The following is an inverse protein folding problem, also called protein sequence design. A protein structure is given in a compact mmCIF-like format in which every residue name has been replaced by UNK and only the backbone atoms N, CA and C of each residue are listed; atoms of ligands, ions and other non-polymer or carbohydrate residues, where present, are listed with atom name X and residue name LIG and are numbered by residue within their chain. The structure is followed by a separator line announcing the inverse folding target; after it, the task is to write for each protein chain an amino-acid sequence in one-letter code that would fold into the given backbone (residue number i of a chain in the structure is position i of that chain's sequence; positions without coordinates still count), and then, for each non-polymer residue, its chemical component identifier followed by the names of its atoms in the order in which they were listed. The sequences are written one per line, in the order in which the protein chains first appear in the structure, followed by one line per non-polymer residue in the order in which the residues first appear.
data_IF_855487355002
#
_entry.id   IF_855487355002
#
_cell.length_a   1.000
_cell.length_b   1.000
_cell.length_c   1.000
_cell.angle_alpha   90.00
_cell.angle_beta   90.00
_cell.angle_gamma   90.00
#
_symmetry.space_group_name_H-M   'P 1'
#
loop_
_entity.id
_entity.type
_entity.pdbx_description
1 polymer ?
#
# COMPACT_ATOMS: atom_id res chain seq x y z
N UNK A 1 -10.81 5.51 -14.87
CA UNK A 1 -11.58 5.11 -14.16
C UNK A 1 -11.67 6.05 -12.50
N UNK A 2 -12.58 6.03 -11.72
CA UNK A 2 -12.36 6.37 -10.61
C UNK A 2 -13.47 5.70 -9.47
N UNK A 3 -12.67 5.49 -8.45
CA UNK A 3 -13.31 4.67 -7.39
C UNK A 3 -13.60 5.86 -5.98
N UNK A 4 -14.53 6.52 -5.39
CA UNK A 4 -14.34 7.28 -4.72
C UNK A 4 -15.75 6.82 -3.67
N UNK A 5 -15.34 7.41 -2.63
CA UNK A 5 -16.02 7.71 -1.54
C UNK A 5 -16.82 5.73 -0.64
N UNK A 6 -16.34 4.77 -1.51
CA UNK A 6 -16.39 3.43 -1.00
C UNK A 6 -16.40 2.88 0.43
N UNK A 7 -17.60 1.96 0.88
CA UNK A 7 -17.03 1.89 2.90
C UNK A 7 -16.97 -0.15 2.72
N UNK A 8 -15.96 -0.35 3.58
CA UNK A 8 -15.92 -1.93 2.99
C UNK A 8 -16.99 -2.20 3.93
N UNK A 9 -17.84 -2.68 3.48
CA UNK A 9 -18.79 -3.74 3.72
C UNK A 9 -18.86 -3.80 5.45
N UNK A 10 -19.74 -2.69 6.41
CA UNK A 10 -19.71 -3.06 7.84
C UNK A 10 -20.59 -3.93 8.61
N UNK A 11 -20.90 -5.11 7.92
CA UNK A 11 -21.99 -6.33 8.30
C UNK A 11 -21.11 -6.56 9.50
N UNK A 12 -21.26 -6.07 10.30
CA UNK A 12 -20.99 -6.81 12.10
C UNK A 12 -21.74 -7.98 12.48
N UNK A 13 -22.25 -8.83 11.38
CA UNK A 13 -23.17 -10.19 11.55
C UNK A 13 -22.22 -11.19 10.98
N UNK A 14 -21.22 -11.10 10.33
CA UNK A 14 -20.82 -12.12 8.82
C UNK A 14 -19.40 -12.96 9.25
N UNK A 15 -18.88 -11.38 10.54
CA UNK A 15 -17.41 -11.92 10.95
C UNK A 15 -15.86 -11.91 9.96
N UNK A 16 -16.34 -11.31 9.16
CA UNK A 16 -15.65 -10.55 8.05
C UNK A 16 -15.25 -9.43 8.05
N UNK A 17 -14.51 -8.70 8.70
CA UNK A 17 -14.49 -7.22 9.20
C UNK A 17 -14.18 -6.07 8.03
N UNK A 18 -15.27 -5.29 7.55
CA UNK A 18 -14.51 -4.17 6.53
C UNK A 18 -13.51 -4.47 5.68
N UNK A 19 -13.56 -5.06 4.50
CA UNK A 19 -12.75 -5.44 3.72
C UNK A 19 -12.88 -4.58 2.35
N UNK A 20 -11.30 -3.91 2.34
CA UNK A 20 -11.32 -3.50 0.70
C UNK A 20 -12.36 -2.52 0.29
N UNK A 21 -11.70 -1.13 0.69
CA UNK A 21 -13.06 -0.11 0.33
C UNK A 21 -14.12 -0.17 -0.85
N UNK A 22 -12.92 -0.33 -1.95
CA UNK A 22 -13.34 -0.19 -3.18
C UNK A 22 -12.84 -1.85 -4.00
N UNK A 23 -12.14 -2.26 -3.37
CA UNK A 23 -11.83 -3.62 -3.89
C UNK A 23 -11.28 -4.59 -3.16
N UNK A 24 -12.29 -5.76 -3.24
CA UNK A 24 -11.76 -6.97 -2.61
C UNK A 24 -11.47 -8.61 -3.25
N UNK A 25 -10.08 -8.88 -2.85
CA UNK A 25 -9.28 -9.94 -3.95
C UNK A 25 -9.01 -10.85 -2.82
N UNK A 26 -10.15 -12.09 -3.05
CA UNK A 26 -9.30 -13.20 -2.70
C UNK A 26 -8.53 -14.30 -3.33
N UNK A 27 -7.30 -14.79 -3.31
CA UNK A 27 -6.70 -15.85 -3.69
C UNK A 27 -6.73 -15.12 -5.50
N UNK A 28 -6.61 -14.29 -5.52
CA UNK A 28 -6.68 -13.75 -7.26
C UNK A 28 -5.40 -12.59 -7.85
N UNK A 29 -5.34 -12.40 -8.88
CA UNK A 29 -4.26 -11.56 -9.41
C UNK A 29 -5.19 -10.27 -10.25
N UNK A 30 -4.69 -9.32 -9.49
CA UNK A 30 -5.77 -7.96 -10.04
C UNK A 30 -4.44 -6.94 -10.36
N UNK A 31 -4.33 -6.32 -11.92
CA UNK A 31 -4.00 -5.69 -12.46
C UNK A 31 -4.54 -4.45 -12.61
N UNK A 32 -4.22 -3.25 -12.20
CA UNK A 32 -4.98 -2.06 -12.21
C UNK A 32 -4.01 -0.95 -13.10
N UNK A 33 -4.62 -0.40 -14.16
CA UNK A 33 -3.73 0.22 -14.92
C UNK A 33 -4.32 1.65 -15.30
N UNK A 34 -3.89 2.65 -14.44
CA UNK A 34 -4.36 4.01 -14.68
C UNK A 34 -5.65 4.18 -13.77
N UNK A 35 -6.20 5.19 -13.39
CA UNK A 35 -7.31 5.31 -12.96
C UNK A 35 -7.01 5.97 -11.27
N UNK A 36 -8.07 6.11 -10.50
CA UNK A 36 -7.81 6.36 -9.19
C UNK A 36 -8.64 5.69 -7.83
N UNK A 37 -8.20 6.02 -6.42
CA UNK A 37 -9.00 5.85 -5.64
C UNK A 37 -9.02 6.12 -4.59
N UNK A 38 -10.32 7.25 -4.68
CA UNK A 38 -9.96 8.52 -3.45
C UNK A 38 -11.32 8.16 -2.17
N UNK A 39 -10.65 8.78 -1.17
CA UNK A 39 -11.97 8.55 -0.08
C UNK A 39 -12.59 7.62 0.46
N UNK A 40 -11.87 6.24 -0.35
CA UNK A 40 -12.55 5.25 0.43
C UNK A 40 -11.72 4.48 1.73
N UNK A 41 -12.81 3.93 2.50
CA UNK A 41 -12.75 3.49 4.37
C UNK A 41 -13.08 2.08 3.82
N UNK A 42 -12.49 1.41 4.79
CA UNK A 42 -12.18 0.02 5.45
C UNK A 42 -11.75 -0.22 6.82
N UNK A 43 -11.35 -1.60 7.17
CA UNK A 43 -10.51 -2.08 8.39
C UNK A 43 -8.97 -2.27 8.14
N UNK A 44 -9.09 -3.24 6.29
CA UNK A 44 -7.55 -3.26 5.60
C UNK A 44 -7.93 -2.83 4.08
N UNK A 45 -7.33 -2.18 3.74
CA UNK A 45 -6.60 -1.87 2.40
C UNK A 45 -8.24 -0.86 2.03
N UNK A 46 -8.03 0.43 2.88
CA UNK A 46 -8.94 1.57 2.76
C UNK A 46 -9.43 1.58 1.37
N UNK A 47 -8.78 1.45 -0.09
CA UNK A 47 -9.53 1.62 -1.17
C UNK A 47 -9.13 -0.28 -1.08
N UNK A 48 -8.18 -1.13 -1.46
CA UNK A 48 -7.87 -2.02 -2.13
C UNK A 48 -7.18 -3.20 -1.05
N UNK A 49 -7.90 -4.16 -0.76
CA UNK A 49 -7.56 -5.20 -0.07
C UNK A 49 -7.09 -6.62 -0.93
N UNK A 50 -6.18 -7.15 -0.96
CA UNK A 50 -5.57 -8.20 -1.19
C UNK A 50 -5.63 -9.09 0.15
N UNK A 51 -6.41 -10.56 -0.14
CA UNK A 51 -6.73 -11.61 1.03
C UNK A 51 -5.56 -12.60 0.60
N UNK A 52 -5.01 -13.43 1.27
CA UNK A 52 -4.77 -14.74 1.19
C UNK A 52 -3.66 -14.66 0.36
N UNK A 53 -3.65 -15.92 -0.59
CA UNK A 53 -2.35 -15.67 -1.73
C UNK A 53 -2.78 -14.46 -3.06
N UNK A 54 -3.73 -13.18 -2.32
CA UNK A 54 -3.52 -12.07 -3.27
C UNK A 54 -2.53 -11.66 -3.88
N UNK A 55 -2.18 -11.25 -5.31
CA UNK A 55 -1.38 -10.73 -5.63
C UNK A 55 -2.15 -9.18 -7.13
N UNK A 56 -1.66 -8.13 -6.32
CA UNK A 56 -1.69 -6.47 -7.27
C UNK A 56 -0.72 -6.23 -7.66
N UNK A 57 -0.89 -5.92 -8.87
CA UNK A 57 0.13 -4.88 -10.06
C UNK A 57 -0.98 -3.43 -10.19
N UNK A 58 -0.25 -2.23 -10.08
CA UNK A 58 -0.34 -1.12 -9.83
C UNK A 58 0.58 -0.32 -10.85
N UNK A 59 -0.06 0.58 -11.61
CA UNK A 59 0.61 1.06 -12.46
C UNK A 59 -0.10 2.47 -12.93
N UNK A 60 0.50 3.30 -12.71
CA UNK A 60 0.28 4.84 -13.35
C UNK A 60 -1.07 5.03 -12.05
N UNK A 61 -1.62 4.61 -10.78
CA UNK A 61 -2.47 4.55 -9.89
C UNK A 61 -2.29 5.66 -9.17
N UNK A 62 -3.51 6.16 -9.06
CA UNK A 62 -3.60 7.51 -8.16
C UNK A 62 -4.66 6.98 -6.72
N UNK A 63 -3.63 6.85 -5.25
CA UNK A 63 -4.70 6.54 -4.17
C UNK A 63 -4.48 8.16 -4.06
N UNK A 64 -5.65 8.85 -3.25
CA UNK A 64 -5.74 10.03 -2.50
C UNK A 64 -6.64 9.76 -1.28
N UNK A 65 -6.71 10.31 -0.05
CA UNK A 65 -6.97 10.34 0.99
C UNK A 65 -8.35 8.84 1.56
N UNK A 66 -6.95 7.89 1.43
CA UNK A 66 -8.27 6.53 1.59
C UNK A 66 -7.93 6.32 3.04
N UNK A 67 -8.71 5.56 3.84
CA UNK A 67 -8.43 5.41 5.24
C UNK A 67 -8.65 4.06 5.78
N UNK A 68 -7.61 3.43 6.38
CA UNK A 68 -7.84 1.65 6.61
C UNK A 68 -7.62 2.14 8.46
N UNK A 69 -8.57 1.60 8.84
CA UNK A 69 -8.47 1.59 10.37
C UNK A 69 -7.20 0.82 10.80
N UNK A 70 -6.68 -0.61 10.47
CA UNK A 70 -5.63 -1.56 10.87
C UNK A 70 -4.43 -1.33 9.81
N UNK A 71 -4.67 -1.89 8.58
CA UNK A 71 -3.48 -1.67 7.31
C UNK A 71 -4.07 -1.24 6.63
N UNK A 72 -2.76 -0.54 5.88
CA UNK A 72 -2.54 0.10 4.78
C UNK A 72 -3.86 0.75 3.88
N UNK A 73 -3.31 2.30 4.53
CA UNK A 73 -4.24 3.17 4.47
C UNK A 73 -5.22 3.63 3.08
N UNK A 74 -4.18 3.37 1.69
CA UNK A 74 -4.88 2.69 0.57
C UNK A 74 -4.80 1.21 0.10
N UNK A 75 -3.85 0.48 0.46
CA UNK A 75 -3.55 -0.96 -0.36
C UNK A 75 -2.86 -1.50 1.05
N UNK A 76 -3.54 -2.54 1.48
CA UNK A 76 -3.27 -4.06 2.08
C UNK A 76 -3.30 -5.03 1.25
N UNK A 77 -2.30 -6.04 1.20
CA UNK A 77 -2.11 -7.31 0.80
C UNK A 77 -1.09 -7.99 0.92
N UNK A 78 -0.94 -9.51 0.13
CA UNK A 78 -0.13 -10.29 0.71
C UNK A 78 0.96 -10.05 -0.34
N UNK A 79 0.69 -9.39 -1.20
CA UNK A 79 2.11 -9.58 -2.71
C UNK A 79 1.63 -7.71 -3.20
N UNK A 80 2.62 -6.72 -3.92
CA UNK A 80 2.10 -5.45 -4.32
C UNK A 80 3.49 -5.47 -5.12
N UNK A 81 3.26 -5.60 -6.53
CA UNK A 81 3.95 -5.15 -7.28
C UNK A 81 3.48 -3.54 -8.19
N UNK A 82 4.54 -2.74 -7.85
CA UNK A 82 4.12 -1.30 -8.96
C UNK A 82 5.77 -1.36 -9.93
N UNK A 83 5.68 -1.64 -10.60
CA UNK A 83 6.52 -1.74 -12.04
C UNK A 83 7.27 -0.56 -12.20
N UNK A 84 8.49 -0.82 -12.44
CA UNK A 84 9.57 0.44 -13.26
C UNK A 84 8.42 1.09 -14.53
N UNK A 85 8.54 1.81 -14.89
CA UNK A 85 7.88 2.53 -16.39
C UNK A 85 7.13 4.31 -16.32
N UNK A 86 6.90 4.72 -17.08
CA UNK A 86 6.69 6.49 -17.39
C UNK A 86 5.54 6.36 -16.37
N UNK A 87 4.50 5.61 -16.09
CA UNK A 87 3.45 5.83 -14.98
C UNK A 87 3.98 5.52 -13.65
N UNK A 88 3.90 5.91 -13.12
CA UNK A 88 4.29 6.44 -11.69
C UNK A 88 2.84 6.15 -10.82
N UNK A 89 2.86 5.35 -9.87
CA UNK A 89 1.83 5.03 -8.96
C UNK A 89 1.77 5.89 -8.03
N UNK A 90 1.11 6.60 -7.48
CA UNK A 90 0.72 7.96 -6.16
C UNK A 90 -0.02 7.58 -5.01
N UNK A 91 0.74 7.92 -4.15
CA UNK A 91 -0.23 7.31 -2.39
C UNK A 91 -0.34 9.02 -1.62
N UNK A 92 -1.64 9.86 -1.72
CA UNK A 92 -1.37 11.22 -1.10
C UNK A 92 -2.65 11.13 0.15
N UNK A 93 -2.28 11.50 1.39
CA UNK A 93 -2.63 11.66 2.09
C UNK A 93 -3.60 10.42 2.69
N UNK A 94 -3.23 9.66 2.25
CA UNK A 94 -3.69 7.86 2.72
C UNK A 94 -3.35 7.89 4.22
N UNK A 95 -4.16 7.26 5.21
CA UNK A 95 -3.91 7.04 6.58
C UNK A 95 -4.15 5.80 7.20
N UNK A 96 -3.62 5.24 7.93
CA UNK A 96 -3.70 3.60 8.33
C UNK A 96 -3.12 3.73 10.15
N UNK A 97 -3.44 2.43 10.65
CA UNK A 97 -2.98 2.13 11.51
C UNK A 97 -0.96 1.45 11.89
N UNK A 98 -1.47 1.02 10.83
CA UNK A 98 0.00 0.27 10.06
C UNK A 98 0.03 0.42 8.85
N UNK A 99 1.10 0.70 8.21
CA UNK A 99 1.15 1.17 6.67
C UNK A 99 0.43 2.47 6.70
N UNK A 100 0.92 3.34 6.26
CA UNK A 100 0.18 5.09 5.88
C UNK A 100 -0.49 4.83 4.81
N UNK A 101 0.17 4.10 3.50
CA UNK A 101 -0.21 4.38 2.77
C UNK A 101 -0.75 2.57 2.02
N UNK A 102 0.80 1.57 2.54
CA UNK A 102 0.86 0.31 1.71
C UNK A 102 1.08 -0.51 3.12
N UNK A 103 0.35 -1.60 3.60
CA UNK A 103 0.36 -2.66 4.69
C UNK A 103 0.49 -3.99 3.76
N UNK A 104 2.00 -4.50 4.21
CA UNK A 104 1.96 -6.08 4.04
C UNK A 104 2.01 -6.88 5.30
N UNK A 105 0.97 -7.68 5.04
CA UNK A 105 0.80 -8.55 6.45
C UNK A 105 1.57 -9.96 6.19
N UNK A 106 1.73 -10.37 4.84
CA UNK A 106 2.63 -11.68 4.44
C UNK A 106 2.94 -11.50 3.40
N UNK A 107 3.85 -11.10 3.31
CA UNK A 107 4.81 -11.00 2.06
C UNK A 107 5.07 -12.21 1.18
N UNK A 108 4.91 -12.55 0.23
CA UNK A 108 5.61 -13.77 -0.74
C UNK A 108 6.17 -12.45 -1.57
N UNK A 109 6.08 -11.32 -2.16
CA UNK A 109 6.83 -9.94 -2.31
C UNK A 109 6.43 -8.84 -2.27
N UNK A 110 6.98 -7.71 -2.13
CA UNK A 110 6.83 -6.12 -2.49
C UNK A 110 7.89 -5.95 -2.98
N UNK A 111 7.58 -5.18 -4.09
CA UNK A 111 8.40 -4.54 -5.01
C UNK A 111 7.62 -2.93 -5.63
N UNK A 112 7.75 -1.93 -4.73
CA UNK A 112 7.32 -0.39 -5.34
C UNK A 112 8.36 0.21 -5.79
N UNK A 113 8.42 0.12 -7.33
CA UNK A 113 9.53 0.90 -7.75
C UNK A 113 8.56 2.37 -8.81
N UNK A 114 9.70 3.39 -8.43
CA UNK A 114 8.71 4.52 -9.37
C UNK A 114 7.73 5.33 -8.51
N UNK A 115 7.53 5.19 -7.77
CA UNK A 115 6.25 5.74 -6.78
C UNK A 115 6.32 7.01 -6.05
N UNK A 116 5.52 7.58 -5.54
CA UNK A 116 5.66 9.19 -4.41
C UNK A 116 4.57 8.78 -3.76
N UNK A 117 4.37 8.97 -2.05
CA UNK A 117 4.12 8.51 -1.05
C UNK A 117 4.60 10.09 -0.38
N UNK A 118 3.13 10.94 -0.43
CA UNK A 118 2.93 12.19 0.24
C UNK A 118 1.87 12.82 1.13
N UNK A 119 1.93 13.16 2.37
CA UNK A 119 1.60 12.75 3.71
C UNK A 119 1.06 11.58 4.01
N UNK A 120 1.33 11.20 3.34
CA UNK A 120 0.51 9.47 3.80
C UNK A 120 0.98 8.97 5.65
N UNK A 121 0.32 8.94 6.49
CA UNK A 121 0.96 8.46 7.77
C UNK A 121 0.33 7.46 8.21
N UNK A 122 0.78 6.62 9.28
CA UNK A 122 0.57 5.48 9.98
C UNK A 122 0.73 6.11 11.82
N UNK A 123 -0.40 5.66 12.32
CA UNK A 123 -0.65 5.73 13.67
C UNK A 123 0.31 4.55 14.92
N UNK A 124 0.72 3.37 13.88
CA UNK A 124 1.26 2.85 15.14
C UNK A 124 2.80 2.19 14.13
N UNK A 125 3.19 1.95 12.88
CA UNK A 125 4.37 1.60 12.24
C UNK A 125 4.26 1.58 11.09
N UNK A 126 5.55 1.97 10.18
CA UNK A 126 6.19 1.55 8.90
C UNK A 126 5.05 3.15 8.38
N UNK A 127 5.42 4.42 8.50
CA UNK A 127 5.28 5.77 8.07
C UNK A 127 4.00 5.54 6.86
N UNK A 128 5.07 5.53 5.53
CA UNK A 128 4.35 5.54 4.52
C UNK A 128 3.83 3.56 3.72
N UNK A 129 4.85 2.77 3.95
CA UNK A 129 5.00 1.78 3.70
C UNK A 129 4.96 0.90 5.19
N UNK A 130 4.44 -0.85 5.18
CA UNK A 130 4.93 -1.55 6.23
C UNK A 130 4.87 -2.94 5.67
N UNK A 131 6.01 -3.19 6.28
CA UNK A 131 5.63 -5.08 6.04
C UNK A 131 6.52 -5.73 7.39
N UNK A 132 5.66 -6.52 7.72
CA UNK A 132 5.35 -7.36 8.91
C UNK A 132 5.90 -8.62 8.59
N UNK A 133 5.62 -9.26 8.17
CA UNK A 133 6.48 -10.86 7.41
C UNK A 133 6.90 -11.32 5.93
N UNK A 134 8.32 -11.16 5.53
CA UNK A 134 8.87 -11.13 4.26
C UNK A 134 9.44 -12.57 4.41
N UNK A 135 8.84 -13.15 2.80
CA UNK A 135 9.95 -14.68 2.74
C UNK A 135 10.69 -14.41 1.94
N UNK A 136 10.68 -13.16 0.89
CA UNK A 136 11.38 -12.93 -0.04
C UNK A 136 11.64 -11.10 0.10
N UNK A 137 13.05 -10.88 -0.51
CA UNK A 137 13.66 -9.26 -0.87
C UNK A 137 12.20 -8.54 -1.14
N UNK A 138 12.20 -7.80 0.12
CA UNK A 138 10.88 -6.04 -0.20
C UNK A 138 12.23 -5.22 -0.65
N UNK A 139 11.18 -4.63 -1.78
CA UNK A 139 12.16 -3.56 -2.31
C UNK A 139 11.49 -2.39 -2.20
N UNK A 140 11.41 -0.84 -1.62
CA UNK A 140 10.75 0.33 -2.32
C UNK A 140 11.94 0.88 -2.82
N UNK A 141 12.21 1.32 -3.89
CA UNK A 141 13.03 1.76 -4.48
C UNK A 141 12.51 3.15 -5.14
N UNK A 142 13.67 4.27 -5.78
CA UNK A 142 13.00 5.12 -6.72
C UNK A 142 12.01 5.62 -6.70
N UNK A 143 11.70 5.64 -5.14
CA UNK A 143 10.61 6.10 -4.93
C UNK A 143 10.51 7.28 -4.19
N UNK A 144 9.58 8.62 -3.98
CA UNK A 144 9.54 9.70 -2.89
C UNK A 144 8.89 9.91 -1.58
N UNK A 145 9.12 10.19 -0.75
CA UNK A 145 8.72 9.60 0.81
C UNK A 145 8.98 11.55 0.83
N UNK A 146 7.85 12.03 1.29
CA UNK A 146 7.39 13.55 1.18
C UNK A 146 6.49 13.42 2.74
N UNK A 147 6.88 14.20 3.22
CA UNK A 147 5.69 14.24 4.70
C UNK A 147 5.16 13.16 5.14
N UNK A 148 5.35 11.77 4.70
CA UNK A 148 4.90 10.79 5.18
C UNK A 148 5.63 10.42 7.03
N UNK A 149 4.55 10.11 7.95
CA UNK A 149 4.90 9.96 9.25
C UNK A 149 4.37 8.95 10.03
N UNK A 150 5.05 7.88 10.65
CA UNK A 150 5.20 6.78 11.55
C UNK A 150 5.04 7.57 12.87
N UNK A 151 4.28 7.20 13.62
CA UNK A 151 4.02 7.61 14.81
C UNK A 151 5.81 6.83 16.25
N UNK A 152 6.02 5.68 15.34
CA UNK A 152 7.27 5.36 16.03
C UNK A 152 8.17 5.11 14.84
N UNK A 153 9.20 5.25 15.03
CA UNK A 153 10.26 5.03 13.55
C UNK A 153 10.73 4.00 13.27
N UNK A 154 10.17 3.20 12.40
CA UNK A 154 10.43 1.47 11.72
C UNK A 154 10.74 1.69 10.59
N UNK A 155 11.99 1.69 9.91
CA UNK A 155 12.30 1.46 8.76
C UNK A 155 14.08 0.58 9.40
N UNK A 156 13.98 -0.51 9.11
CA UNK A 156 15.58 -0.94 8.72
C UNK A 156 15.67 -0.57 7.07
N UNK A 157 16.24 0.06 6.59
CA UNK A 157 17.04 0.41 5.47
C UNK A 157 17.51 -0.85 5.11
N UNK A 158 17.55 -1.71 4.33
CA UNK A 158 18.26 -2.36 3.14
C UNK A 158 19.55 -1.74 2.99
N UNK A 159 20.85 -1.54 2.83
CA UNK A 159 22.10 -1.13 2.93
C UNK A 159 21.84 -0.90 1.73
N UNK A 160 22.15 0.48 0.73
CA UNK A 160 22.89 0.60 -0.45
C UNK A 160 24.27 -0.45 -0.52
N UNK A 161 23.98 -1.35 -1.12
CA UNK A 161 25.45 -1.64 -1.93
C UNK A 161 25.97 -0.69 -2.79
N UNK A 162 26.92 -0.49 -2.99
CA UNK A 162 28.14 0.06 -3.95
C UNK A 162 28.12 1.15 -4.62
N UNK A 163 28.01 2.26 -4.13
CA UNK A 163 28.99 3.85 -4.52
C UNK A 163 30.11 2.94 -5.12
N UNK A 164 30.82 2.56 -6.35
CA UNK A 164 31.65 3.13 -6.41
C UNK A 164 31.80 3.94 -8.51
N UNK A 165 31.75 5.09 -8.53
CA UNK A 165 32.81 5.53 -9.51
C UNK A 165 33.37 6.67 -8.91
N UNK A 166 34.83 6.38 -9.09
CA UNK A 166 35.58 7.53 -9.61
C UNK A 166 36.59 6.85 -10.77
N UNK A 167 37.13 7.62 -11.57
CA UNK A 167 37.67 8.20 -12.75
C UNK A 167 38.65 8.19 -11.77
#
# INVERSE_FOLDING_TARGET
MTFSGNQGGTDAGDGLGSKGGAVFVRDGVVNIIGGSFTKNDAAHGGAIWGDSSASLTLTGVAFSGNVATNDGGAVAASSIDTPQGERRTSFTGDTADIGGAIAINSSTQLLVENASFTRTSATTSGGAVAVSYTTTLSKVADSTLRTSKAATPSMSAATPTAWTSWG
#
